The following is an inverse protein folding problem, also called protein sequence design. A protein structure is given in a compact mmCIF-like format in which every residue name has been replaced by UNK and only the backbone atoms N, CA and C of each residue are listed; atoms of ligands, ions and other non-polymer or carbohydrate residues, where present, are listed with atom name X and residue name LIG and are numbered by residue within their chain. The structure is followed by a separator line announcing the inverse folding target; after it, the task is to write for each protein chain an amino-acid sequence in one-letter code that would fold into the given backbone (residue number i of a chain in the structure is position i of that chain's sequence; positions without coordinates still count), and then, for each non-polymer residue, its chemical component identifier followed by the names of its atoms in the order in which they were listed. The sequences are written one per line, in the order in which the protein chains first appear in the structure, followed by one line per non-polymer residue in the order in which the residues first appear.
data_IF_178264273878
#
_entry.id   IF_178264273878
#
_cell.length_a   1.000
_cell.length_b   1.000
_cell.length_c   1.000
_cell.angle_alpha   90.00
_cell.angle_beta   90.00
_cell.angle_gamma   90.00
#
_symmetry.space_group_name_H-M   'P 1'
#
loop_
_entity.id
_entity.type
_entity.pdbx_description
1 polymer ?
#
# COMPACT_ATOMS: atom_id res chain seq x y z
N UNK A 1 21.84 23.34 11.86
CA UNK A 1 20.45 23.66 10.24
C UNK A 1 19.98 22.58 10.06
N UNK A 2 18.66 22.06 10.36
CA UNK A 2 18.18 20.29 10.06
C UNK A 2 17.22 20.41 9.16
N UNK A 3 18.13 20.24 8.34
CA UNK A 3 17.29 19.88 6.86
C UNK A 3 16.82 18.71 6.57
N UNK A 4 16.78 17.53 7.69
CA UNK A 4 15.79 16.00 7.33
C UNK A 4 14.75 15.96 7.39
N UNK A 5 14.37 17.17 7.85
CA UNK A 5 12.54 16.67 8.06
C UNK A 5 11.72 17.04 7.25
N UNK A 6 12.01 17.64 6.06
CA UNK A 6 11.50 17.82 5.26
C UNK A 6 10.70 16.97 3.94
N UNK A 7 11.40 16.06 3.51
CA UNK A 7 10.70 15.09 2.47
C UNK A 7 9.80 13.82 3.39
N UNK A 8 9.63 13.96 5.12
CA UNK A 8 8.99 12.83 5.24
C UNK A 8 7.34 13.38 5.71
N UNK A 9 6.76 14.28 5.02
CA UNK A 9 5.67 14.75 4.67
C UNK A 9 5.11 14.47 3.79
N UNK A 10 5.49 13.76 2.82
CA UNK A 10 5.15 13.66 1.49
C UNK A 10 4.21 12.12 1.88
N UNK A 11 3.18 12.18 2.15
CA UNK A 11 2.42 10.62 1.77
C UNK A 11 1.10 10.63 2.95
N UNK A 12 1.40 11.41 4.05
CA UNK A 12 0.03 11.73 5.32
C UNK A 12 -0.89 12.40 5.08
N UNK A 13 -2.07 12.26 5.10
CA UNK A 13 -3.05 13.25 5.38
C UNK A 13 -2.47 14.21 6.66
N UNK A 14 -2.16 14.93 6.62
CA UNK A 14 -1.43 15.89 7.76
C UNK A 14 -2.82 16.14 8.74
N UNK A 15 -2.77 15.92 10.02
CA UNK A 15 -3.99 15.76 11.06
C UNK A 15 -4.36 17.28 11.00
N UNK A 16 -5.51 17.93 11.44
CA UNK A 16 -5.92 19.22 11.22
C UNK A 16 -5.49 19.75 12.06
N UNK A 17 -5.19 19.39 12.92
CA UNK A 17 -3.87 19.92 14.48
C UNK A 17 -2.58 20.13 13.51
N UNK A 18 -2.08 19.44 12.81
CA UNK A 18 -0.37 19.66 12.36
C UNK A 18 -0.87 20.80 11.42
N UNK A 19 -1.84 19.99 10.10
CA UNK A 19 -2.16 21.76 9.03
C UNK A 19 -2.03 23.02 10.27
N UNK A 20 -2.96 23.22 10.93
CA UNK A 20 -3.19 24.33 11.75
C UNK A 20 -1.59 25.18 12.21
N UNK A 21 -0.52 23.72 12.90
CA UNK A 21 0.14 24.49 13.44
C UNK A 21 1.56 24.88 12.25
N UNK A 22 1.66 24.19 11.01
CA UNK A 22 1.93 24.10 9.91
C UNK A 22 1.90 25.74 9.55
N UNK A 23 0.45 25.90 9.39
CA UNK A 23 -0.23 26.96 8.62
C UNK A 23 0.47 28.24 9.71
N UNK A 24 0.45 28.09 11.29
CA UNK A 24 0.84 29.18 11.97
C UNK A 24 2.19 29.61 11.96
N UNK A 25 2.90 28.42 11.98
CA UNK A 25 4.93 28.53 11.30
C UNK A 25 5.36 28.62 10.26
N UNK A 26 4.32 28.96 9.47
CA UNK A 26 5.21 28.68 7.78
C UNK A 26 4.29 30.37 7.37
N UNK A 27 5.19 31.08 6.94
CA UNK A 27 4.70 32.14 5.96
C UNK A 27 3.65 31.70 5.23
N UNK A 28 2.34 32.49 4.71
CA UNK A 28 1.55 31.96 3.56
C UNK A 28 1.84 31.95 2.21
N UNK A 29 2.96 32.35 1.85
CA UNK A 29 3.74 31.70 0.58
C UNK A 29 3.81 30.25 0.60
N UNK A 30 5.14 30.21 1.83
CA UNK A 30 5.58 28.53 2.05
C UNK A 30 5.07 27.63 1.82
N UNK A 31 3.58 27.80 3.00
CA UNK A 31 2.51 27.14 3.12
C UNK A 31 1.53 26.74 1.75
N UNK A 32 1.12 27.83 0.70
CA UNK A 32 0.69 27.60 -0.35
C UNK A 32 1.43 26.70 -1.37
N UNK A 33 3.31 26.68 -1.48
CA UNK A 33 4.16 25.83 -2.05
C UNK A 33 3.92 24.52 -1.81
N UNK A 34 4.05 24.41 -0.07
CA UNK A 34 3.74 23.14 0.56
C UNK A 34 2.51 22.44 0.36
N UNK A 35 1.44 23.12 0.18
CA UNK A 35 0.03 22.35 0.12
C UNK A 35 0.03 21.85 -1.53
N UNK A 36 0.26 23.07 -2.54
CA UNK A 36 0.80 22.82 -4.23
C UNK A 36 1.78 21.25 -4.44
N UNK A 37 2.63 21.43 -3.70
CA UNK A 37 3.90 20.52 -3.54
C UNK A 37 2.76 18.42 -3.13
N UNK A 38 2.11 18.99 -2.20
CA UNK A 38 1.09 17.63 -1.29
C UNK A 38 0.46 17.16 -2.38
N UNK A 39 -0.35 18.33 -2.92
CA UNK A 39 -1.78 18.25 -3.97
C UNK A 39 -1.16 17.29 -5.14
N UNK A 40 -0.21 18.00 -5.87
CA UNK A 40 0.63 17.44 -6.82
C UNK A 40 1.10 15.93 -6.79
N UNK A 41 1.56 15.61 -5.80
CA UNK A 41 2.57 13.84 -5.37
C UNK A 41 0.96 13.00 -5.41
N UNK A 42 0.05 13.70 -4.63
CA UNK A 42 -0.98 12.96 -4.51
C UNK A 42 -2.02 12.57 -6.00
N UNK A 43 -2.19 14.04 -6.91
CA UNK A 43 -2.65 13.61 -8.22
C UNK A 43 -1.85 12.71 -9.24
N UNK A 44 -0.73 12.70 -9.02
CA UNK A 44 0.58 11.70 -9.84
C UNK A 44 0.57 10.33 -9.18
N UNK A 45 0.49 10.08 -7.19
CA UNK A 45 0.44 8.69 -7.28
C UNK A 45 -1.61 8.42 -8.06
N UNK A 46 -2.31 9.11 -7.25
CA UNK A 46 -3.82 8.23 -7.69
C UNK A 46 -3.59 8.22 -9.19
N UNK A 47 -3.00 9.18 -10.47
CA UNK A 47 -3.20 8.74 -11.47
C UNK A 47 -2.51 7.78 -12.21
N UNK A 48 -1.23 7.56 -11.60
CA UNK A 48 -0.21 5.93 -11.73
C UNK A 48 -0.99 4.88 -11.40
N UNK A 49 -1.68 5.10 -10.30
CA UNK A 49 -2.55 3.85 -9.97
C UNK A 49 -3.54 3.53 -10.64
N UNK A 50 -4.27 4.60 -11.33
CA UNK A 50 -5.40 4.36 -11.74
C UNK A 50 -5.10 3.82 -13.22
N UNK A 51 -3.98 4.50 -14.10
CA UNK A 51 -3.64 3.96 -15.57
C UNK A 51 -2.94 2.65 -15.33
N UNK A 52 -2.27 2.33 -14.12
CA UNK A 52 -1.87 1.08 -14.34
C UNK A 52 -3.00 -0.39 -13.92
N UNK A 53 -3.68 -0.04 -13.05
CA UNK A 53 -5.00 -0.82 -13.33
C UNK A 53 -5.34 -0.96 -14.55
N UNK A 54 -5.62 0.10 -15.40
CA UNK A 54 -6.23 -0.20 -16.65
C UNK A 54 -5.04 -0.85 -17.85
N UNK A 55 -3.78 -0.48 -17.39
CA UNK A 55 -3.31 -1.04 -18.44
C UNK A 55 -3.31 -2.56 -17.72
N UNK A 56 -3.07 -3.22 -16.61
CA UNK A 56 -3.04 -4.82 -16.26
C UNK A 56 -4.28 -5.07 -16.44
N UNK A 57 -5.88 -4.49 -17.20
CA UNK A 57 -7.01 -4.83 -17.71
C UNK A 57 -6.76 -4.94 -19.22
N UNK A 58 -5.78 -4.19 -19.86
CA UNK A 58 -5.92 -4.62 -21.28
C UNK A 58 -4.60 -5.43 -21.63
N UNK A 59 -4.43 -6.03 -20.87
CA UNK A 59 -2.90 -7.59 -20.77
C UNK A 59 -3.92 -8.55 -21.76
N UNK A 60 -3.81 -9.05 -22.64
CA UNK A 60 -4.61 -9.74 -23.55
C UNK A 60 -4.60 -11.16 -22.99
N UNK A 61 -5.78 -11.51 -22.86
CA UNK A 61 -5.56 -13.42 -22.11
C UNK A 61 -5.03 -14.23 -22.37
N UNK A 62 -4.67 -14.30 -23.98
CA UNK A 62 -4.06 -14.74 -24.43
C UNK A 62 -2.19 -15.27 -24.14
N UNK A 63 -2.04 -13.66 -23.40
CA UNK A 63 -0.49 -14.16 -22.83
C UNK A 63 -0.79 -14.07 -21.51
N UNK A 64 -0.46 -15.42 -20.75
CA UNK A 64 -0.83 -16.28 -19.41
C UNK A 64 0.48 -15.35 -18.71
N UNK A 65 0.62 -14.26 -18.98
CA UNK A 65 1.52 -13.16 -18.34
C UNK A 65 2.31 -13.92 -17.17
N UNK A 66 3.34 -14.42 -16.73
CA UNK A 66 3.89 -14.77 -15.63
C UNK A 66 3.79 -14.16 -14.42
N UNK A 67 2.95 -14.55 -13.65
CA UNK A 67 2.78 -14.29 -12.45
C UNK A 67 3.49 -13.11 -11.78
N UNK A 68 4.77 -13.49 -12.20
CA UNK A 68 6.06 -12.53 -11.49
C UNK A 68 5.82 -11.03 -12.32
N UNK A 69 5.69 -11.17 -13.52
CA UNK A 69 5.69 -10.19 -14.70
C UNK A 69 4.71 -9.13 -14.41
N UNK A 70 2.99 -9.95 -14.16
CA UNK A 70 1.95 -9.03 -13.69
C UNK A 70 2.20 -8.45 -12.32
N UNK A 71 3.18 -9.31 -10.87
CA UNK A 71 3.33 -8.65 -9.60
C UNK A 71 4.46 -7.15 -10.03
N UNK A 72 5.69 -7.58 -10.70
CA UNK A 72 6.66 -6.68 -10.69
C UNK A 72 6.19 -4.99 -11.63
N UNK A 73 4.90 -5.34 -12.35
CA UNK A 73 3.95 -4.14 -12.69
C UNK A 73 3.27 -3.99 -11.83
N UNK A 74 2.44 -4.68 -10.72
CA UNK A 74 1.83 -3.76 -10.14
C UNK A 74 3.08 -3.25 -9.01
N UNK A 75 3.89 -3.82 -8.46
CA UNK A 75 4.78 -2.66 -7.53
C UNK A 75 5.65 -1.46 -8.11
N UNK A 76 5.77 -2.42 -9.03
CA UNK A 76 6.87 -0.88 -9.98
C UNK A 76 6.77 0.86 -9.84
N UNK A 77 5.34 0.96 -9.38
CA UNK A 77 5.39 2.42 -9.11
C UNK A 77 5.78 3.01 -7.24
N UNK A 78 5.72 1.82 -6.91
CA UNK A 78 6.44 1.89 -5.27
C UNK A 78 7.76 1.54 -4.93
N UNK A 79 8.48 1.54 -5.92
CA UNK A 79 9.60 1.05 -5.69
C UNK A 79 10.55 2.47 -5.01
N UNK A 80 11.40 1.83 -3.90
CA UNK A 80 11.83 3.12 -3.31
C UNK A 80 11.15 3.22 -1.68
N UNK A 81 10.02 2.71 -1.31
CA UNK A 81 9.50 1.90 -0.31
C UNK A 81 9.62 0.93 0.28
N UNK A 82 9.21 0.31 1.50
CA UNK A 82 8.80 -1.00 1.60
C UNK A 82 7.59 -1.26 1.03
N UNK A 83 7.29 -2.52 0.40
CA UNK A 83 5.42 -2.60 0.20
C UNK A 83 5.02 -3.70 1.13
N UNK A 84 4.08 -4.02 2.11
CA UNK A 84 3.80 -4.64 3.07
C UNK A 84 2.28 -4.81 2.20
N UNK A 85 2.18 -6.49 2.02
CA UNK A 85 1.39 -6.99 1.13
C UNK A 85 0.60 -7.69 2.01
N UNK A 86 -1.46 -7.52 1.65
CA UNK A 86 -2.17 -8.29 2.67
C UNK A 86 -2.92 -9.26 1.57
N UNK A 87 -2.54 -10.36 1.07
CA UNK A 87 -3.81 -11.01 0.05
C UNK A 87 -4.75 -11.80 0.76
N UNK A 88 -5.75 -11.44 0.53
CA UNK A 88 -7.20 -11.63 1.23
C UNK A 88 -8.29 -11.52 0.50
N UNK A 89 -9.66 -12.03 1.35
CA UNK A 89 -11.17 -11.80 0.31
C UNK A 89 -11.75 -11.36 1.44
N UNK A 90 -13.04 -11.05 0.63
CA UNK A 90 -14.34 -10.65 1.46
C UNK A 90 -15.05 -11.68 1.91
N UNK A 91 -14.77 -13.22 2.16
CA UNK A 91 -15.23 -14.13 2.56
C UNK A 91 -14.09 -14.30 3.28
N UNK A 92 -13.14 -14.20 3.64
CA UNK A 92 -12.10 -14.96 4.32
C UNK A 92 -12.47 -14.33 6.30
N UNK A 93 -12.81 -14.78 7.11
CA UNK A 93 -13.34 -14.49 8.54
C UNK A 93 -11.47 -14.05 9.06
N UNK A 94 -10.44 -14.90 8.86
CA UNK A 94 -9.66 -14.51 9.58
C UNK A 94 -8.55 -13.13 8.71
N UNK A 95 -8.91 -12.63 7.94
CA UNK A 95 -8.59 -11.34 7.22
C UNK A 95 -9.37 -10.42 8.07
N UNK A 96 -10.59 -10.79 8.21
CA UNK A 96 -11.31 -9.43 8.87
C UNK A 96 -10.86 -9.26 10.58
N UNK A 97 -10.09 -10.20 10.49
CA UNK A 97 -10.22 -10.14 12.49
C UNK A 97 -8.59 -9.26 12.35
N UNK A 98 -7.52 -9.50 11.55
CA UNK A 98 -6.55 -8.95 10.97
C UNK A 98 -6.98 -7.43 10.85
N UNK A 99 -7.63 -7.27 10.09
CA UNK A 99 -7.81 -6.20 9.46
C UNK A 99 -8.46 -4.95 10.49
N UNK A 100 -8.79 -5.61 11.66
CA UNK A 100 -8.98 -4.90 12.70
C UNK A 100 -8.01 -3.64 13.53
N UNK A 101 -6.86 -4.60 13.51
CA UNK A 101 -5.63 -4.25 13.91
C UNK A 101 -4.80 -3.09 12.84
N UNK A 102 -5.37 -2.88 11.52
CA UNK A 102 -4.50 -2.28 10.73
C UNK A 102 -4.61 -0.49 11.36
N UNK A 103 -5.41 0.15 12.13
CA UNK A 103 -5.46 1.08 12.79
C UNK A 103 -4.07 1.60 13.57
N UNK A 104 -3.96 0.32 13.89
CA UNK A 104 -2.83 0.93 15.44
C UNK A 104 -1.76 -0.30 14.72
N UNK A 105 -1.42 -0.66 13.33
CA UNK A 105 -0.55 -0.66 12.28
C UNK A 105 -0.22 0.06 11.56
N UNK A 106 -0.81 1.24 11.18
CA UNK A 106 -0.45 2.10 10.37
C UNK A 106 0.21 3.40 11.47
N UNK A 107 -0.64 3.63 12.45
CA UNK A 107 0.26 4.41 13.67
C UNK A 107 1.65 3.63 14.10
N UNK A 108 2.05 2.65 13.78
CA UNK A 108 3.23 2.06 14.29
C UNK A 108 4.24 2.19 13.14
N UNK A 109 4.06 2.62 12.19
CA UNK A 109 4.75 2.75 10.90
C UNK A 109 4.90 4.01 10.22
N UNK A 110 3.88 5.11 10.60
CA UNK A 110 3.57 6.00 10.24
C UNK A 110 4.68 7.02 9.25
N UNK A 111 5.57 7.36 10.52
CA UNK A 111 7.23 7.69 10.18
C UNK A 111 7.91 6.95 9.21
N UNK A 112 7.77 5.60 8.69
CA UNK A 112 8.65 5.13 8.05
C UNK A 112 7.99 5.16 6.27
N UNK A 113 8.67 4.97 5.27
CA UNK A 113 8.48 4.50 3.57
C UNK A 113 7.70 3.25 3.38
N UNK A 114 6.46 3.15 3.91
CA UNK A 114 5.48 1.97 3.74
C UNK A 114 4.72 2.16 2.43
N UNK A 115 4.21 1.05 1.82
CA UNK A 115 3.52 1.24 1.00
C UNK A 115 2.14 0.35 1.33
N UNK A 116 1.00 -0.25 1.11
CA UNK A 116 0.37 -1.19 2.01
C UNK A 116 -0.91 -1.08 0.78
N UNK A 117 -0.34 -2.92 0.08
CA UNK A 117 -0.72 -3.14 -1.11
C UNK A 117 -2.16 -4.30 -0.42
N UNK A 118 -3.20 -4.50 -1.07
CA UNK A 118 -4.20 -5.50 -0.59
C UNK A 118 -4.65 -6.02 -1.70
N UNK A 119 -4.36 -7.61 -1.95
CA UNK A 119 -4.27 -7.42 -2.82
C UNK A 119 -5.91 -8.66 -2.69
N UNK A 120 -7.34 -8.40 -3.52
CA UNK A 120 -8.38 -9.27 -2.74
C UNK A 120 -8.38 -10.28 -4.13
N UNK A 121 -8.64 -10.90 -3.29
CA UNK A 121 -8.78 -12.52 -4.00
C UNK A 121 -10.57 -13.48 -4.26
N UNK A 122 -10.77 -13.36 -4.70
CA UNK A 122 -12.12 -14.02 -5.38
C UNK A 122 -13.35 -13.14 -4.64
N UNK A 123 -12.97 -11.86 -4.62
CA UNK A 123 -13.92 -10.77 -3.82
C UNK A 123 -14.83 -10.23 -4.61
N UNK A 124 -16.40 -10.64 -4.82
CA UNK A 124 -16.79 -9.31 -5.38
C UNK A 124 -17.11 -8.39 -5.56
N UNK A 125 -17.04 -7.35 -6.61
CA UNK A 125 -16.26 -5.83 -6.22
C UNK A 125 -17.74 -4.71 -5.22
N UNK A 126 -18.75 -5.08 -5.37
CA UNK A 126 -19.67 -4.67 -4.50
C UNK A 126 -19.27 -4.74 -2.95
N UNK A 127 -18.95 -6.08 -2.58
CA UNK A 127 -17.93 -6.09 -1.44
C UNK A 127 -16.70 -5.87 -0.98
N UNK A 128 -16.04 -5.77 -2.12
CA UNK A 128 -14.81 -5.77 -1.74
C UNK A 128 -14.83 -4.03 -1.73
N UNK A 129 -15.32 -3.63 -1.97
CA UNK A 129 -15.66 -1.60 -2.38
C UNK A 129 -15.93 -1.34 -1.04
N UNK A 130 -16.74 -2.02 -0.55
CA UNK A 130 -17.99 -1.91 0.86
C UNK A 130 -16.84 -2.41 1.95
N UNK A 131 -15.64 -3.45 2.00
CA UNK A 131 -14.94 -3.81 3.04
C UNK A 131 -13.79 -2.73 2.75
N UNK A 132 -13.03 -2.80 1.59
CA UNK A 132 -12.31 -1.37 1.48
C UNK A 132 -12.35 0.28 2.53
N UNK A 133 -13.85 0.75 2.12
CA UNK A 133 -14.06 1.48 2.95
C UNK A 133 -14.21 1.38 4.43
N UNK A 134 -15.19 -0.03 4.88
CA UNK A 134 -15.18 -0.25 5.85
C UNK A 134 -13.85 -0.55 7.47
N UNK A 135 -12.63 -1.12 6.32
CA UNK A 135 -11.26 -1.03 6.83
C UNK A 135 -10.33 -0.05 6.70
N UNK A 136 -10.52 0.98 6.09
CA UNK A 136 -9.81 2.26 5.60
C UNK A 136 -8.68 1.28 4.63
N UNK A 137 -8.55 0.43 3.89
CA UNK A 137 -7.80 0.19 2.88
C UNK A 137 -7.89 1.07 1.47
N UNK A 138 -8.13 2.08 1.41
CA UNK A 138 -8.07 3.32 0.89
C UNK A 138 -7.24 4.44 0.97
N UNK A 139 -6.24 5.16 0.57
CA UNK A 139 -5.34 6.58 1.09
C UNK A 139 -4.03 6.60 0.26
N UNK A 140 -3.28 7.48 0.90
CA UNK A 140 -2.40 7.97 0.09
C UNK A 140 -0.63 7.13 -0.09
N UNK A 141 -1.04 6.03 1.35
CA UNK A 141 -0.17 5.29 1.29
C UNK A 141 -0.63 3.32 0.99
N UNK A 142 -2.12 3.24 0.31
CA UNK A 142 -2.69 2.06 0.40
C UNK A 142 -3.18 2.00 -1.06
N UNK A 143 -2.86 1.05 -1.11
CA UNK A 143 -3.63 0.58 -2.86
C UNK A 143 -4.17 -0.84 -2.33
N UNK A 144 -5.30 -0.98 -3.22
CA UNK A 144 -6.40 -1.87 -3.12
C UNK A 144 -7.02 -2.33 -4.21
N UNK A 145 -6.41 -3.71 -4.90
CA UNK A 145 -6.76 -4.43 -6.08
C UNK A 145 -7.08 -5.58 -5.94
N UNK A 146 -7.90 -5.55 -7.05
CA UNK A 146 -8.70 -6.86 -7.58
C UNK A 146 -8.34 -7.48 -9.34
N UNK A 147 -7.61 -7.98 -9.24
CA UNK A 147 -7.53 -8.53 -10.18
C UNK A 147 -8.45 -9.46 -11.10
N UNK A 148 -8.61 -9.58 -12.59
CA UNK A 148 -9.46 -10.64 -13.02
C UNK A 148 -8.69 -11.87 -12.60
N UNK A 149 -9.61 -12.92 -12.19
CA UNK A 149 -9.38 -14.25 -11.58
C UNK A 149 -8.14 -15.33 -12.13
N UNK A 150 -7.71 -15.10 -13.22
CA UNK A 150 -6.84 -15.44 -13.76
C UNK A 150 -5.49 -14.93 -13.50
N UNK A 151 -5.42 -13.63 -13.57
CA UNK A 151 -4.25 -13.00 -13.57
C UNK A 151 -3.98 -12.83 -11.55
N UNK A 152 -4.79 -13.20 -10.88
CA UNK A 152 -4.74 -13.15 -9.47
C UNK A 152 -4.64 -14.36 -8.99
N UNK A 153 -4.78 -15.53 -9.95
CA UNK A 153 -4.11 -16.79 -9.54
C UNK A 153 -3.13 -16.96 -9.89
N UNK A 154 -2.18 -16.46 -10.97
CA UNK A 154 -1.09 -16.41 -11.29
C UNK A 154 0.22 -15.57 -10.62
N UNK A 155 -0.42 -14.60 -10.05
CA UNK A 155 -0.03 -13.80 -9.05
C UNK A 155 0.47 -14.63 -7.52
N UNK A 156 -0.97 -14.87 -6.85
CA UNK A 156 -1.02 -15.80 -5.93
C UNK A 156 0.23 -17.28 -6.06
N UNK A 157 0.08 -17.53 -6.89
CA UNK A 157 1.39 -18.60 -7.20
C UNK A 157 2.73 -18.59 -7.35
N UNK A 158 2.82 -17.23 -7.49
CA UNK A 158 4.11 -17.00 -7.91
C UNK A 158 4.81 -16.27 -6.06
N UNK A 159 3.95 -15.91 -5.66
CA UNK A 159 3.44 -15.02 -4.36
C UNK A 159 3.68 -16.65 -3.43
N UNK A 160 3.90 -17.95 -3.76
CA UNK A 160 3.42 -18.80 -2.94
C UNK A 160 2.48 -18.94 -2.03
N UNK A 161 0.68 -17.98 -2.34
CA UNK A 161 0.01 -18.38 -1.27
C UNK A 161 -0.82 -19.41 -1.28
N UNK A 162 -0.70 -19.96 0.00
CA UNK A 162 -1.15 -21.13 0.43
C UNK A 162 -2.53 -21.39 1.15
N UNK A 163 -3.01 -20.39 1.59
CA UNK A 163 -4.00 -19.51 2.50
C UNK A 163 -3.92 -18.48 2.64
N UNK A 164 -5.20 -17.75 3.54
CA UNK A 164 -5.44 -16.49 3.52
C UNK A 164 -5.97 -16.11 5.37
N UNK A 165 -5.36 -15.03 5.51
CA UNK A 165 -4.42 -14.27 4.94
C UNK A 165 -3.31 -14.39 4.74
N UNK A 166 -2.21 -14.08 4.12
CA UNK A 166 -1.14 -14.29 3.62
C UNK A 166 -0.54 -12.75 3.23
N UNK A 167 0.64 -12.89 4.52
CA UNK A 167 1.14 -11.25 4.55
C UNK A 167 2.94 -11.61 3.78
N UNK A 168 3.12 -10.64 3.17
CA UNK A 168 4.37 -10.72 2.39
C UNK A 168 5.27 -9.06 2.48
N UNK A 169 6.35 -9.17 2.70
CA UNK A 169 7.73 -7.96 2.67
C UNK A 169 8.14 -8.01 1.28
N UNK A 170 8.12 -6.50 0.88
CA UNK A 170 8.74 -6.62 -0.72
C UNK A 170 9.80 -5.41 -0.13
N UNK A 171 11.35 -5.81 -0.45
CA UNK A 171 12.27 -4.66 -0.58
C UNK A 171 12.39 -3.16 -1.15
N UNK A 172 12.89 -1.64 -0.93
CA UNK A 172 12.63 -0.94 -1.92
C UNK A 172 12.75 -1.32 -3.23
N UNK A 173 13.85 -2.39 -3.63
CA UNK A 173 14.47 -2.35 -4.57
C UNK A 173 13.59 -3.87 -5.47
N UNK A 174 12.36 -4.05 -5.14
CA UNK A 174 11.32 -4.33 -5.55
C UNK A 174 11.10 -6.02 -5.37
N UNK A 175 12.48 -6.73 -4.44
CA UNK A 175 12.47 -7.94 -4.43
C UNK A 175 11.80 -8.66 -3.07
N UNK A 176 11.48 -9.65 -3.45
CA UNK A 176 10.49 -10.05 -2.42
C UNK A 176 11.45 -10.60 -1.00
N UNK A 177 11.13 -9.74 -0.18
CA UNK A 177 12.32 -10.23 1.35
C UNK A 177 11.37 -11.20 1.92
N UNK A 178 10.36 -11.17 2.54
CA UNK A 178 9.64 -12.16 3.13
C UNK A 178 8.34 -12.62 2.37
N UNK A 179 7.67 -13.76 2.17
CA UNK A 179 6.47 -14.41 2.16
C UNK A 179 5.83 -14.96 3.24
N UNK A 180 6.28 -14.41 4.40
CA UNK A 180 5.46 -15.07 5.58
C UNK A 180 5.71 -13.87 6.68
N UNK A 181 5.16 -12.81 6.33
CA UNK A 181 5.61 -11.57 6.85
C UNK A 181 4.66 -11.81 8.71
N UNK A 182 5.00 -10.68 9.89
CA UNK A 182 4.28 -10.81 10.68
C UNK A 182 2.98 -10.08 10.72
N UNK A 183 1.98 -10.36 11.06
CA UNK A 183 0.64 -9.69 11.08
C UNK A 183 0.73 -8.86 11.59
N UNK A 184 -0.62 -7.98 10.94
CA UNK A 184 -0.61 -6.94 11.89
C UNK A 184 -1.62 -6.36 13.01
N UNK A 185 -2.06 -7.81 13.53
CA UNK A 185 -2.01 -8.28 15.46
C UNK A 185 -0.64 -8.06 15.94
N UNK A 186 0.41 -7.83 14.65
CA UNK A 186 1.81 -7.80 15.69
C UNK A 186 2.83 -6.56 15.25
N UNK A 187 2.29 -5.51 15.52
CA UNK A 187 2.59 -4.12 14.61
C UNK A 187 4.03 -3.80 15.17
N UNK A 188 4.37 -4.33 16.28
CA UNK A 188 5.76 -4.00 16.57
C UNK A 188 6.93 -5.12 15.84
N UNK A 189 6.32 -6.34 15.46
CA UNK A 189 7.38 -7.46 15.07
C UNK A 189 7.03 -6.78 13.47
N UNK A 190 5.87 -6.02 13.31
CA UNK A 190 5.94 -5.70 11.58
C UNK A 190 7.21 -4.69 11.67
N UNK A 191 7.05 -3.72 12.23
CA UNK A 191 8.03 -2.41 11.99
C UNK A 191 9.35 -2.76 11.90
N UNK A 192 9.88 -3.60 13.11
CA UNK A 192 11.10 -4.50 13.35
C UNK A 192 11.80 -4.91 11.76
N UNK A 193 10.57 -5.93 11.32
CA UNK A 193 10.39 -6.31 10.08
C UNK A 193 10.99 -5.60 8.96
N UNK A 194 10.62 -4.17 8.60
CA UNK A 194 10.40 -3.15 7.84
C UNK A 194 11.74 -2.49 8.32
N UNK A 195 11.97 -2.48 9.16
CA UNK A 195 13.79 -1.41 9.17
C UNK A 195 14.34 -2.16 9.72
N UNK A 196 14.72 -3.47 9.17
CA UNK A 196 15.86 -4.11 8.83
C UNK A 196 16.17 -4.18 7.20
N UNK A 197 14.94 -3.70 6.05
CA UNK A 197 15.02 -3.65 5.21
C UNK A 197 15.02 -1.92 4.29
N UNK A 198 15.19 -1.46 5.51
CA UNK A 198 15.37 0.34 5.10
C UNK A 198 16.82 0.68 5.58
N UNK A 199 17.56 -0.62 6.27
CA UNK A 199 19.37 -0.29 6.84
C UNK A 199 19.74 -0.39 5.19
#
# INVERSE_FOLDING_TARGET
MKTGSFLQVCGQDVTPERKRKLQEELNPKTYALLQGYINSQKTKFASVAEEQITALAEIPMNSLADGKDIFQKLIAPYRGRVIYIDVWGTWCGPCREEMAYLPELHEALKELPVTYMYLANNSPEELWQKSAKRYGLEGDDCVNIRLPEEQQRAVEEYLGVQGFPTFLLVAPDGNIASNKAPRPSSPTSVREAILQLLK
#
